data_IF_472422477465
#
_entry.id   IF_472422477465
#
_cell.length_a   1.000
_cell.length_b   1.000
_cell.length_c   1.000
_cell.angle_alpha   90.00
_cell.angle_beta   90.00
_cell.angle_gamma   90.00
#
_symmetry.space_group_name_H-M   'P 1'
#
loop_
_entity.id
_entity.type
_entity.pdbx_description
1 polymer ?
#
# COMPACT_ATOMS: atom_id res chain seq x y z
N UNK A 1 1.06 20.51 15.89
CA UNK A 1 1.48 19.49 15.06
C UNK A 1 1.74 19.48 13.53
N UNK A 2 2.94 18.97 13.03
CA UNK A 2 3.36 19.47 11.63
C UNK A 2 2.91 18.20 11.01
N UNK A 3 2.19 18.54 10.04
CA UNK A 3 1.40 17.79 8.62
C UNK A 3 2.26 17.32 7.52
N UNK A 4 3.06 16.36 7.19
CA UNK A 4 4.05 16.55 5.76
C UNK A 4 3.16 16.29 4.91
N UNK A 5 3.03 16.66 3.74
CA UNK A 5 2.58 15.90 2.52
C UNK A 5 3.50 15.42 1.38
N UNK A 6 3.37 14.39 0.78
CA UNK A 6 4.28 14.29 -0.66
C UNK A 6 3.03 13.42 -1.93
N UNK A 7 3.05 13.75 -2.49
CA UNK A 7 2.11 13.16 -3.62
C UNK A 7 3.69 12.70 -5.29
N UNK A 8 3.31 11.74 -5.55
CA UNK A 8 3.66 11.06 -6.60
C UNK A 8 2.39 10.48 -7.75
N UNK A 9 2.48 10.67 -8.98
CA UNK A 9 1.62 10.69 -10.30
C UNK A 9 2.23 10.36 -11.04
N UNK A 10 1.56 9.21 -12.16
CA UNK A 10 2.47 8.90 -13.22
C UNK A 10 1.22 9.43 -14.63
N UNK A 11 1.39 8.72 -15.41
CA UNK A 11 0.20 9.14 -16.72
C UNK A 11 0.62 7.41 -17.30
N UNK A 12 -0.54 6.27 -17.02
CA UNK A 12 0.31 4.74 -17.52
C UNK A 12 -0.47 4.40 -18.13
N UNK A 13 -0.38 4.07 -19.69
CA UNK A 13 -1.83 2.99 -20.89
C UNK A 13 -2.07 2.02 -19.94
N UNK A 14 -2.69 2.06 -19.71
CA UNK A 14 -3.68 0.93 -18.74
C UNK A 14 -5.08 1.39 -18.12
N UNK A 15 -6.18 0.60 -18.41
CA UNK A 15 -7.50 0.63 -17.93
C UNK A 15 -7.55 1.06 -16.18
N UNK A 16 -8.56 1.67 -15.95
CA UNK A 16 -8.49 1.92 -14.19
C UNK A 16 -8.54 0.59 -13.41
N UNK A 17 -9.29 -0.07 -14.38
CA UNK A 17 -9.77 -1.65 -13.67
C UNK A 17 -8.75 -2.40 -13.54
N UNK A 18 -7.67 -2.36 -14.55
CA UNK A 18 -6.91 -3.29 -14.62
C UNK A 18 -5.71 -2.64 -13.53
N UNK A 19 -5.49 -1.00 -13.34
CA UNK A 19 -4.51 -0.74 -12.40
C UNK A 19 -4.61 -1.13 -10.92
N UNK A 20 -6.55 -0.76 -10.83
CA UNK A 20 -6.86 -1.75 -9.33
C UNK A 20 -6.80 -3.04 -9.24
N UNK A 21 -7.08 -3.78 -10.03
CA UNK A 21 -7.01 -4.99 -9.78
C UNK A 21 -5.03 -5.54 -9.52
N UNK A 22 -4.60 -5.00 -10.40
CA UNK A 22 -3.07 -5.09 -10.18
C UNK A 22 -2.60 -4.78 -8.60
N UNK A 23 -2.91 -3.24 -8.03
CA UNK A 23 -2.17 -2.64 -7.26
C UNK A 23 -2.86 -3.45 -5.90
N UNK A 24 -4.33 -3.93 -5.90
CA UNK A 24 -5.25 -4.54 -4.75
C UNK A 24 -4.58 -5.81 -4.43
N UNK A 25 -4.13 -6.57 -5.50
CA UNK A 25 -3.09 -7.97 -5.30
C UNK A 25 -1.85 -7.67 -4.70
N UNK A 26 -1.82 -7.39 -3.61
CA UNK A 26 -0.42 -7.63 -2.78
C UNK A 26 0.82 -7.82 -3.23
N UNK A 27 0.38 -9.43 -4.19
CA UNK A 27 1.94 -10.31 -4.57
C UNK A 27 2.28 -9.46 -5.48
N UNK A 28 1.72 -8.83 -6.42
CA UNK A 28 2.25 -7.92 -7.48
C UNK A 28 2.94 -6.93 -6.91
N UNK A 29 3.27 -6.23 -5.50
CA UNK A 29 3.97 -5.40 -5.37
C UNK A 29 5.65 -5.33 -5.00
N UNK A 30 6.36 -6.81 -5.39
CA UNK A 30 7.46 -6.49 -5.39
C UNK A 30 7.98 -6.91 -6.81
N UNK A 31 6.82 -6.66 -7.84
CA UNK A 31 7.26 -6.44 -8.75
C UNK A 31 7.39 -5.14 -9.50
N UNK A 32 6.77 -4.20 -9.11
CA UNK A 32 6.88 -3.10 -8.86
C UNK A 32 7.98 -2.19 -7.92
N UNK A 33 8.44 -2.58 -6.69
CA UNK A 33 8.77 -2.16 -6.25
C UNK A 33 10.18 -2.80 -5.76
N UNK A 34 11.15 -2.69 -6.10
CA UNK A 34 12.62 -3.18 -6.06
C UNK A 34 13.00 -3.56 -4.34
N UNK A 35 12.39 -2.69 -3.73
CA UNK A 35 12.88 -2.92 -2.16
C UNK A 35 11.91 -3.66 -1.28
N UNK A 36 10.83 -4.29 -2.18
CA UNK A 36 9.87 -5.01 -1.76
C UNK A 36 10.28 -6.87 -2.00
N UNK A 37 10.22 -7.23 -0.75
CA UNK A 37 10.84 -9.02 -0.60
C UNK A 37 9.68 -9.94 -0.72
N UNK A 38 8.67 -9.23 -0.09
CA UNK A 38 7.56 -10.16 -0.28
C UNK A 38 6.59 -9.61 0.59
N UNK A 39 4.66 -9.36 0.56
CA UNK A 39 4.21 -9.14 1.39
C UNK A 39 2.84 -9.86 1.22
N UNK A 40 2.09 -10.03 2.82
CA UNK A 40 1.01 -10.66 3.03
C UNK A 40 0.00 -9.92 3.48
N UNK A 41 -1.06 -10.18 3.36
CA UNK A 41 -2.28 -9.94 3.34
C UNK A 41 -2.91 -10.54 4.52
N UNK A 42 -4.27 -10.24 5.74
CA UNK A 42 -4.67 -11.17 6.58
C UNK A 42 -5.83 -11.08 5.97
N UNK A 43 -6.38 -11.34 5.16
CA UNK A 43 -7.98 -11.45 4.69
C UNK A 43 -7.70 -10.45 3.19
N UNK A 44 -9.37 -10.49 2.51
CA UNK A 44 -9.37 -9.47 1.55
C UNK A 44 -8.43 -8.38 1.33
N UNK A 45 -8.21 -7.61 0.32
CA UNK A 45 -8.41 -6.26 0.08
C UNK A 45 -9.43 -4.98 0.28
N UNK A 46 -9.68 -4.96 1.65
CA UNK A 46 -10.41 -4.57 2.56
C UNK A 46 -10.35 -3.62 3.83
N UNK A 47 -10.79 -2.45 4.10
CA UNK A 47 -10.94 -1.60 5.14
C UNK A 47 -10.69 -2.45 6.18
N UNK A 48 -10.22 -2.04 7.51
CA UNK A 48 -9.65 -3.17 8.73
C UNK A 48 -8.58 -4.06 8.33
N UNK A 49 -8.44 -4.36 7.00
CA UNK A 49 -7.16 -5.72 7.09
C UNK A 49 -6.18 -5.12 6.95
N UNK A 50 -4.99 -5.80 7.48
CA UNK A 50 -3.71 -5.61 8.05
C UNK A 50 -2.64 -6.38 7.01
N UNK A 51 -1.75 -6.16 6.45
CA UNK A 51 -0.72 -6.75 6.02
C UNK A 51 0.47 -6.27 6.40
N UNK A 52 1.70 -7.25 6.05
CA UNK A 52 2.90 -7.15 6.47
C UNK A 52 3.90 -7.09 4.91
N UNK A 53 4.81 -6.32 4.90
CA UNK A 53 5.33 -6.43 4.08
C UNK A 53 6.90 -6.56 4.42
N UNK A 54 7.45 -7.44 3.95
CA UNK A 54 8.81 -7.76 3.74
C UNK A 54 9.70 -7.30 3.36
N UNK A 55 10.71 -6.10 3.59
CA UNK A 55 11.48 -5.71 3.01
C UNK A 55 12.80 -6.39 2.28
N UNK A 56 13.64 -5.93 1.49
CA UNK A 56 14.85 -6.88 1.49
C UNK A 56 15.98 -6.52 2.52
N UNK A 57 15.95 -5.20 2.74
CA UNK A 57 17.11 -4.53 3.19
C UNK A 57 16.79 -4.29 4.87
N UNK A 58 15.42 -4.34 5.55
CA UNK A 58 14.51 -3.91 6.37
C UNK A 58 14.14 -4.74 7.00
N UNK A 59 13.80 -4.53 8.37
CA UNK A 59 12.40 -5.23 8.90
C UNK A 59 11.49 -5.11 8.47
N UNK A 60 10.48 -6.46 8.42
CA UNK A 60 9.20 -5.99 7.77
C UNK A 60 8.67 -5.14 8.75
N UNK A 61 7.63 -4.46 8.04
CA UNK A 61 6.51 -3.54 8.48
C UNK A 61 5.17 -3.96 8.10
N UNK A 62 4.76 -3.65 9.25
CA UNK A 62 3.19 -3.83 9.67
C UNK A 62 2.42 -2.62 9.58
N UNK A 63 1.38 -3.07 8.42
CA UNK A 63 0.69 -1.85 7.93
C UNK A 63 -1.35 -2.41 7.81
N UNK A 64 -2.11 -1.32 8.22
CA UNK A 64 -3.81 -1.41 7.91
C UNK A 64 -4.03 -1.14 6.51
N UNK A 65 -5.08 -1.10 5.68
CA UNK A 65 -5.99 -0.69 5.13
C UNK A 65 -6.93 -0.01 6.15
N UNK A 66 -7.13 1.18 6.07
CA UNK A 66 -8.27 2.17 6.56
C UNK A 66 -9.38 2.04 6.11
N UNK A 67 -8.98 2.63 4.62
CA UNK A 67 -10.17 3.08 3.81
C UNK A 67 -9.83 2.18 2.00
N UNK A 68 -11.33 1.76 1.66
CA UNK A 68 -11.21 1.63 -0.09
C UNK A 68 -12.39 2.14 -0.08
N UNK A 69 -11.99 2.67 -1.37
CA UNK A 69 -13.11 2.52 -2.83
C UNK A 69 -12.61 2.21 -3.68
N UNK A 70 -13.89 1.23 -3.79
CA UNK A 70 -13.71 0.11 -5.08
C UNK A 70 -13.53 0.86 -6.61
N UNK A 71 -12.40 0.57 -6.67
CA UNK A 71 -11.80 0.94 -8.55
C UNK A 71 -11.02 2.74 -8.40
N UNK A 72 -11.06 2.85 -7.27
CA UNK A 72 -10.70 4.52 -7.08
C UNK A 72 -9.55 4.53 -6.28
N UNK A 73 -9.74 4.28 -4.77
CA UNK A 73 -8.69 4.84 -3.70
C UNK A 73 -8.45 3.41 -2.82
N UNK A 74 -7.69 3.54 -2.37
CA UNK A 74 -7.28 2.59 -1.38
C UNK A 74 -6.70 3.77 0.06
N UNK A 75 -6.64 3.52 1.32
CA UNK A 75 -5.94 4.12 1.66
C UNK A 75 -5.20 3.12 3.20
N UNK A 76 -3.86 3.03 3.30
CA UNK A 76 -2.91 2.78 3.85
C UNK A 76 -2.18 3.33 4.93
N UNK A 77 -2.80 2.65 6.47
CA UNK A 77 -1.98 3.23 7.49
C UNK A 77 -0.73 2.40 8.04
N UNK A 78 0.62 3.13 8.13
CA UNK A 78 2.02 2.34 8.19
C UNK A 78 2.70 3.40 9.56
N UNK A 79 2.48 2.69 11.30
CA UNK A 79 2.76 3.19 12.38
C UNK A 79 4.19 2.86 11.99
N UNK A 80 4.71 4.42 13.09
CA UNK A 80 5.84 4.88 12.57
C UNK A 80 6.38 5.18 14.18
N UNK A 81 7.52 5.55 14.51
CA UNK A 81 7.73 6.08 16.05
C UNK A 81 7.73 7.80 16.05
N UNK A 82 6.69 7.83 16.55
CA UNK A 82 5.84 9.51 17.21
C UNK A 82 5.10 9.73 15.75
N UNK A 83 4.79 8.78 14.58
CA UNK A 83 4.13 9.35 14.02
C UNK A 83 3.05 8.21 13.04
N UNK A 84 2.37 8.73 12.19
CA UNK A 84 1.64 7.92 11.15
C UNK A 84 1.86 8.11 9.90
N UNK A 85 2.00 7.41 9.03
CA UNK A 85 2.20 7.43 7.23
C UNK A 85 0.94 7.03 6.51
N UNK A 86 0.29 8.17 6.00
CA UNK A 86 -0.82 7.32 5.32
C UNK A 86 -0.72 7.72 4.36
N UNK A 87 -0.72 6.33 3.64
CA UNK A 87 -0.62 6.73 1.60
C UNK A 87 -2.29 6.20 1.20
N UNK A 88 -2.49 7.53 0.33
CA UNK A 88 -3.72 7.35 0.00
C UNK A 88 -3.26 7.13 -1.64
#
# INVERSE_FOLDING_TARGET
MTMWKFEHSVECQVTRDFAWQFWTNVGNWPAVDPSVEAVKLDGPFAAGTKGTTKSRSLDSVNWQITEVQDRSRACIEIPAPGAILKCL
#
